data_IF_966841579135
#
_entry.id   IF_966841579135
#
_cell.length_a   1.000
_cell.length_b   1.000
_cell.length_c   1.000
_cell.angle_alpha   90.00
_cell.angle_beta   90.00
_cell.angle_gamma   90.00
#
_symmetry.space_group_name_H-M   'P 1'
#
loop_
_entity.id
_entity.type
_entity.pdbx_description
1 polymer ?
#
# COMPACT_ATOMS: atom_id res chain seq x y z
N UNK A 1 -5.86 0.48 27.58
CA UNK A 1 -6.46 2.65 27.50
C UNK A 1 -6.14 3.28 28.71
N UNK A 2 -5.57 4.43 28.46
CA UNK A 2 -5.07 5.09 29.93
C UNK A 2 -6.47 5.53 30.41
N UNK A 3 -7.94 5.61 29.76
CA UNK A 3 -9.27 5.93 30.19
C UNK A 3 -9.29 4.29 30.78
N UNK A 4 -9.41 4.42 32.34
CA UNK A 4 -10.42 3.48 33.00
C UNK A 4 -11.72 3.18 32.17
N UNK A 5 -13.10 4.26 32.13
CA UNK A 5 -14.10 4.31 31.77
C UNK A 5 -14.61 2.86 30.41
N UNK A 6 -13.32 3.20 29.56
CA UNK A 6 -12.55 2.30 28.30
C UNK A 6 -12.67 0.86 28.79
N UNK A 7 -12.47 0.29 29.46
CA UNK A 7 -11.73 -1.19 29.92
C UNK A 7 -13.40 -1.95 29.86
N UNK A 8 -13.46 -2.98 29.22
CA UNK A 8 -14.27 -3.54 29.02
C UNK A 8 -15.52 -3.74 28.31
N UNK A 9 -15.18 -2.62 27.20
CA UNK A 9 -16.00 -1.97 26.37
C UNK A 9 -15.91 -2.40 24.84
N UNK A 10 -16.93 -2.65 24.20
CA UNK A 10 -16.94 -2.97 22.86
C UNK A 10 -17.29 -1.90 21.65
N UNK A 11 -15.64 -1.24 20.94
CA UNK A 11 -15.16 -0.85 20.14
C UNK A 11 -16.79 -0.90 18.85
N UNK A 12 -17.46 -0.29 18.26
CA UNK A 12 -18.09 -0.45 17.01
C UNK A 12 -17.64 0.29 15.98
N UNK A 13 -17.30 -0.88 14.82
CA UNK A 13 -17.09 -0.55 13.76
C UNK A 13 -18.10 -0.69 12.80
N UNK A 14 -18.10 -0.34 11.75
CA UNK A 14 -19.25 -0.12 10.65
C UNK A 14 -18.33 -0.86 9.12
N UNK A 15 -18.58 -1.66 8.42
CA UNK A 15 -18.03 -2.03 7.33
C UNK A 15 -18.61 -2.41 5.99
N UNK A 16 -18.69 -2.33 4.92
CA UNK A 16 -19.46 -2.60 3.58
C UNK A 16 -18.54 -4.19 3.15
N UNK A 17 -17.14 -4.47 3.54
CA UNK A 17 -16.42 -5.74 3.22
C UNK A 17 -16.11 -5.85 4.23
N UNK A 18 -17.01 -7.16 4.67
CA UNK A 18 -17.21 -8.45 5.75
C UNK A 18 -15.72 -9.12 5.77
N UNK A 19 -15.57 -9.40 4.68
CA UNK A 19 -14.05 -10.41 4.14
C UNK A 19 -12.79 -9.38 4.62
N UNK A 20 -13.15 -8.34 4.76
CA UNK A 20 -11.55 -7.21 5.29
C UNK A 20 -11.38 -7.80 6.85
N UNK A 21 -12.46 -8.41 7.68
CA UNK A 21 -12.25 -8.62 8.66
C UNK A 21 -11.41 -8.97 9.90
N UNK A 22 -10.91 -10.22 8.97
CA UNK A 22 -10.00 -11.35 9.23
C UNK A 22 -8.61 -10.31 9.20
N UNK A 23 -8.31 -9.54 8.36
CA UNK A 23 -7.33 -8.79 7.54
C UNK A 23 -7.42 -7.41 8.96
N UNK A 24 -8.03 -7.22 9.57
CA UNK A 24 -7.60 -5.77 10.44
C UNK A 24 -6.74 -6.29 11.01
N UNK A 25 -6.04 -5.07 11.44
CA UNK A 25 -4.87 -5.09 11.83
C UNK A 25 -4.69 -3.67 13.38
N UNK A 26 -5.99 -3.02 12.85
CA UNK A 26 -5.84 -1.52 14.11
C UNK A 26 -7.30 -0.84 14.00
N UNK A 27 -7.52 -0.07 14.87
CA UNK A 27 -8.62 0.65 14.52
C UNK A 27 -8.33 1.96 14.75
N UNK A 28 -9.10 2.99 13.84
CA UNK A 28 -8.53 4.11 13.47
C UNK A 28 -10.04 5.13 13.96
N UNK A 29 -9.59 6.47 14.31
CA UNK A 29 -10.41 7.21 15.07
C UNK A 29 -9.82 8.63 14.68
N UNK A 30 -10.67 9.29 15.38
CA UNK A 30 -10.22 11.33 15.10
C UNK A 30 -10.22 11.64 16.26
N UNK A 31 -9.31 11.87 16.68
CA UNK A 31 -8.99 12.87 17.90
C UNK A 31 -9.76 14.62 18.33
N UNK A 32 -10.38 14.91 17.20
CA UNK A 32 -11.04 16.21 17.65
C UNK A 32 -13.18 15.89 17.71
N UNK A 33 -13.44 14.60 17.41
CA UNK A 33 -14.23 13.91 17.34
C UNK A 33 -14.91 13.46 19.21
N UNK A 34 -16.00 13.61 19.40
CA UNK A 34 -16.91 12.91 20.32
C UNK A 34 -17.33 12.00 20.51
N UNK A 35 -16.83 10.92 21.37
CA UNK A 35 -17.55 9.86 21.35
C UNK A 35 -18.26 9.36 22.72
N UNK A 36 -19.24 8.34 22.79
CA UNK A 36 -20.47 8.13 23.80
C UNK A 36 -19.70 6.66 23.95
N UNK A 37 -19.93 6.78 25.14
CA UNK A 37 -19.81 4.79 25.92
C UNK A 37 -21.53 5.03 26.38
N UNK A 38 -21.83 4.02 25.94
CA UNK A 38 -23.07 3.28 25.60
C UNK A 38 -23.37 2.23 26.67
N UNK A 39 -24.46 2.05 27.65
CA UNK A 39 -24.42 0.78 28.05
C UNK A 39 -25.82 0.51 27.29
N UNK A 40 -25.68 -0.52 26.48
CA UNK A 40 -27.24 -1.44 26.28
C UNK A 40 -27.65 -2.02 27.22
N UNK A 41 -29.45 -1.66 27.11
CA UNK A 41 -30.38 -1.90 28.23
C UNK A 41 -31.14 -3.39 27.62
N UNK A 42 -31.07 -3.25 25.99
CA UNK A 42 -32.21 -3.79 25.73
C UNK A 42 -32.11 -5.20 25.79
N UNK A 43 -33.16 -6.23 26.31
CA UNK A 43 -33.16 -7.55 26.18
C UNK A 43 -32.93 -8.20 25.46
N UNK A 44 -33.33 -7.75 24.34
CA UNK A 44 -33.35 -8.97 23.20
C UNK A 44 -32.19 -8.65 21.86
N UNK A 45 -30.78 -7.96 22.17
CA UNK A 45 -29.74 -7.74 21.98
C UNK A 45 -28.71 -8.78 22.86
N UNK A 46 -27.81 -9.36 21.25
CA UNK A 46 -26.78 -10.44 22.10
C UNK A 46 -25.60 -9.32 22.54
N UNK A 47 -25.82 -7.77 23.03
CA UNK A 47 -24.56 -6.71 23.31
C UNK A 47 -26.00 -6.84 24.46
N UNK A 48 -26.75 -7.33 25.38
CA UNK A 48 -27.60 -6.66 26.59
C UNK A 48 -26.31 -6.61 27.85
N UNK A 49 -26.40 -5.76 28.48
CA UNK A 49 -25.67 -5.09 29.57
C UNK A 49 -24.23 -4.85 29.60
N UNK A 50 -23.78 -5.31 27.38
CA UNK A 50 -22.80 -4.86 27.02
C UNK A 50 -22.28 -3.11 27.47
N UNK A 51 -21.20 -2.51 27.27
CA UNK A 51 -20.78 -0.86 27.09
C UNK A 51 -20.18 -0.77 25.61
N UNK A 52 -20.81 -0.64 24.64
CA UNK A 52 -20.56 -0.02 23.23
C UNK A 52 -19.74 1.53 22.90
N UNK A 53 -19.11 1.29 22.08
CA UNK A 53 -18.74 2.82 22.18
C UNK A 53 -18.81 3.29 20.33
N UNK A 54 -19.59 4.62 20.51
CA UNK A 54 -19.70 4.76 18.84
C UNK A 54 -19.47 6.48 19.12
N UNK A 55 -19.10 6.97 18.06
CA UNK A 55 -18.93 8.37 17.81
C UNK A 55 -20.01 9.81 18.26
N UNK A 56 -20.24 10.13 19.12
CA UNK A 56 -21.41 10.80 19.77
C UNK A 56 -22.55 11.19 18.38
N UNK A 57 -22.39 11.83 17.57
CA UNK A 57 -23.16 12.20 16.49
C UNK A 57 -23.25 11.01 15.61
N UNK A 58 -23.36 9.94 15.32
CA UNK A 58 -24.08 8.83 15.11
C UNK A 58 -24.64 7.85 15.85
N UNK A 59 -24.52 7.92 17.08
CA UNK A 59 -25.02 7.35 17.88
C UNK A 59 -26.59 7.33 17.71
N UNK A 60 -27.77 7.90 17.63
CA UNK A 60 -29.12 8.11 17.32
C UNK A 60 -28.90 7.08 15.98
N UNK A 61 -28.55 7.10 14.71
CA UNK A 61 -28.41 6.08 13.83
C UNK A 61 -28.13 4.86 13.71
N UNK A 62 -27.07 4.48 14.73
CA UNK A 62 -26.37 3.56 15.18
C UNK A 62 -27.71 2.44 15.89
N UNK A 63 -27.95 3.64 17.40
CA UNK A 63 -29.38 2.76 17.85
C UNK A 63 -30.27 2.15 17.29
N UNK A 64 -30.95 3.25 15.93
CA UNK A 64 -31.89 3.17 15.29
C UNK A 64 -31.99 1.27 14.19
N UNK A 65 -31.07 1.84 13.72
CA UNK A 65 -30.43 0.85 12.75
C UNK A 65 -30.02 -0.57 12.96
N UNK A 66 -30.10 -0.77 14.44
CA UNK A 66 -29.76 -1.60 15.30
C UNK A 66 -30.49 -2.09 16.10
N UNK A 67 -31.77 -1.39 15.95
CA UNK A 67 -33.13 -2.15 16.94
C UNK A 67 -33.20 -1.93 18.15
N UNK A 68 -31.95 -1.22 18.50
CA UNK A 68 -31.88 -0.99 20.28
C UNK A 68 -32.75 0.27 20.75
N UNK A 69 -33.52 -0.12 21.13
CA UNK A 69 -34.48 0.59 22.00
C UNK A 69 -34.34 1.01 23.52
N UNK A 70 -33.71 0.40 23.75
CA UNK A 70 -33.18 1.01 25.11
C UNK A 70 -31.99 0.75 25.53
N UNK A 71 -31.25 2.06 25.58
CA UNK A 71 -29.63 2.47 26.08
C UNK A 71 -29.40 3.75 27.25
N UNK A 72 -27.97 3.75 27.59
CA UNK A 72 -27.98 4.92 28.86
C UNK A 72 -26.64 5.13 27.95
N UNK A 73 -26.31 6.21 28.16
CA UNK A 73 -25.41 7.25 28.18
C UNK A 73 -24.74 7.11 29.31
N UNK A 74 -23.57 6.54 29.33
CA UNK A 74 -22.60 6.47 31.02
C UNK A 74 -21.93 7.83 30.90
N UNK A 75 -20.99 8.23 29.64
CA UNK A 75 -19.94 9.02 29.58
C UNK A 75 -19.90 9.27 28.30
N UNK A 76 -19.31 10.67 27.87
CA UNK A 76 -19.05 11.22 26.72
C UNK A 76 -17.49 12.41 26.72
N UNK A 77 -16.39 11.45 25.78
CA UNK A 77 -15.25 11.94 25.54
C UNK A 77 -14.64 12.19 24.41
N UNK A 78 -13.36 13.08 24.29
CA UNK A 78 -13.00 13.15 23.11
C UNK A 78 -11.79 11.74 22.35
N UNK A 79 -11.94 12.30 20.96
CA UNK A 79 -11.66 11.03 20.73
C UNK A 79 -9.63 10.96 20.97
N UNK A 80 -9.18 12.18 21.23
CA UNK A 80 -7.71 12.06 22.20
C UNK A 80 -7.45 11.50 23.49
N UNK A 81 -9.05 10.63 24.11
CA UNK A 81 -8.60 9.63 24.99
C UNK A 81 -9.23 8.32 24.87
N UNK A 82 -8.49 7.92 23.74
CA UNK A 82 -8.25 6.67 23.00
C UNK A 82 -7.08 6.31 22.63
N UNK A 83 -5.93 7.51 23.30
CA UNK A 83 -4.73 6.82 22.94
C UNK A 83 -4.46 6.19 23.82
N UNK A 84 -3.47 5.06 23.87
CA UNK A 84 -2.88 3.89 24.17
C UNK A 84 -4.35 3.08 24.48
N UNK A 85 -5.35 2.88 23.59
CA UNK A 85 -6.07 2.11 23.53
C UNK A 85 -5.94 0.49 22.63
N UNK A 86 -5.82 -0.51 23.11
CA UNK A 86 -5.83 -1.76 22.28
C UNK A 86 -6.93 -2.93 22.93
N UNK A 87 -7.52 -2.95 21.15
CA UNK A 87 -8.70 -4.07 21.47
C UNK A 87 -8.80 -5.28 21.01
N UNK A 88 -9.35 -6.10 21.78
CA UNK A 88 -9.19 -7.84 20.89
C UNK A 88 -10.08 -7.86 19.53
N UNK A 89 -9.57 -8.77 18.94
CA UNK A 89 -10.08 -8.99 17.50
C UNK A 89 -11.32 -9.96 17.71
N UNK A 90 -12.61 -9.49 17.07
CA UNK A 90 -13.85 -10.22 17.25
C UNK A 90 -13.71 -11.69 16.85
N UNK A 91 -12.78 -12.28 16.34
CA UNK A 91 -12.50 -13.64 15.94
C UNK A 91 -11.44 -14.13 16.68
N UNK A 92 -11.56 -13.45 17.67
CA UNK A 92 -10.28 -14.57 18.51
C UNK A 92 -9.92 -15.34 19.38
N UNK A 93 -11.08 -16.35 18.84
CA UNK A 93 -11.42 -17.37 19.08
C UNK A 93 -11.30 -18.19 17.97
N UNK A 94 -11.45 -17.87 17.16
CA UNK A 94 -10.52 -18.45 15.41
C UNK A 94 -8.96 -18.24 14.95
N UNK A 95 -8.44 -17.79 15.94
CA UNK A 95 -6.85 -18.12 15.91
C UNK A 95 -6.20 -16.19 15.86
N UNK A 96 -7.53 -15.74 15.80
CA UNK A 96 -7.10 -14.29 15.50
C UNK A 96 -6.38 -13.41 16.99
N UNK A 97 -5.37 -13.93 17.57
CA UNK A 97 -5.04 -13.73 19.08
C UNK A 97 -3.96 -12.58 19.35
N UNK A 98 -3.98 -11.48 18.33
CA UNK A 98 -3.08 -10.68 18.08
C UNK A 98 -3.92 -9.13 18.52
N UNK A 99 -3.27 -8.18 19.51
CA UNK A 99 -3.69 -6.96 20.20
C UNK A 99 -3.73 -5.91 18.81
N UNK A 100 -5.30 -5.28 18.45
CA UNK A 100 -5.49 -4.38 17.62
C UNK A 100 -5.26 -2.94 18.17
N UNK A 101 -4.45 -2.38 18.51
CA UNK A 101 -4.28 -0.53 18.74
C UNK A 101 -5.21 0.06 17.86
N UNK A 102 -5.45 1.46 18.79
CA UNK A 102 -6.33 2.23 18.12
C UNK A 102 -5.36 3.68 17.55
N UNK A 103 -5.53 3.86 16.15
CA UNK A 103 -4.35 5.49 16.08
C UNK A 103 -5.06 6.39 15.66
N UNK A 104 -4.95 7.39 15.62
CA UNK A 104 -4.89 8.61 14.93
C UNK A 104 -5.23 8.80 13.79
N UNK A 105 -6.34 9.52 13.58
CA UNK A 105 -6.54 9.34 12.03
C UNK A 105 -7.61 10.36 11.20
N UNK A 106 -6.79 11.39 10.71
CA UNK A 106 -8.02 12.45 10.11
C UNK A 106 -8.94 11.79 9.39
N UNK A 107 -8.58 10.92 8.59
CA UNK A 107 -9.68 10.54 7.41
C UNK A 107 -11.17 9.56 7.75
N UNK A 108 -10.61 9.77 9.54
CA UNK A 108 -12.48 9.18 9.80
C UNK A 108 -13.26 10.39 10.05
N UNK A 109 -14.23 10.64 9.42
CA UNK A 109 -15.29 11.45 9.15
C UNK A 109 -16.74 10.76 9.88
N UNK A 110 -17.55 11.89 10.06
CA UNK A 110 -18.97 11.29 10.62
C UNK A 110 -20.03 11.34 9.45
N UNK A 111 -20.05 11.05 8.08
CA UNK A 111 -20.60 11.19 7.00
C UNK A 111 -21.60 9.45 7.40
N UNK A 112 -20.32 8.65 7.37
CA UNK A 112 -21.04 7.11 7.80
C UNK A 112 -20.50 6.26 8.44
N UNK A 113 -21.48 5.10 8.76
CA UNK A 113 -20.74 4.34 9.61
C UNK A 113 -20.87 4.81 11.45
N UNK A 114 -19.92 4.13 12.06
CA UNK A 114 -19.82 4.63 13.38
C UNK A 114 -18.70 5.50 14.14
N UNK A 115 -18.40 6.13 13.30
CA UNK A 115 -16.94 7.79 13.42
C UNK A 115 -15.65 6.45 13.84
N UNK A 116 -15.30 4.78 13.71
CA UNK A 116 -14.80 4.49 14.19
C UNK A 116 -14.29 3.24 12.78
N UNK A 117 -13.16 3.17 12.08
CA UNK A 117 -12.70 2.35 10.95
C UNK A 117 -12.34 1.56 11.33
N UNK A 118 -12.15 0.47 11.06
CA UNK A 118 -11.53 -1.07 11.22
C UNK A 118 -9.94 -0.83 10.14
N UNK A 119 -9.13 -1.14 10.68
CA UNK A 119 -8.00 -1.17 9.40
C UNK A 119 -7.29 -2.24 8.74
N UNK A 120 -7.55 -3.06 7.62
CA UNK A 120 -7.00 -3.85 6.90
C UNK A 120 -5.81 -3.39 6.30
N UNK A 121 -4.34 -3.41 6.57
CA UNK A 121 -3.18 -2.53 6.18
C UNK A 121 -3.12 -3.13 4.23
N UNK A 122 -3.50 -4.53 4.15
CA UNK A 122 -3.49 -4.93 2.71
C UNK A 122 -4.91 -4.63 1.83
N UNK A 123 -5.89 -3.74 2.20
CA UNK A 123 -6.80 -3.63 1.72
C UNK A 123 -7.48 -1.88 1.58
N UNK A 124 -5.96 -1.46 1.79
CA UNK A 124 -6.91 0.04 1.93
C UNK A 124 -5.69 1.02 2.18
N UNK A 125 -5.46 2.07 0.69
CA UNK A 125 -4.23 2.82 0.75
C UNK A 125 -4.13 3.65 2.37
N UNK A 126 -5.24 4.19 2.87
CA UNK A 126 -5.20 4.98 4.04
C UNK A 126 -5.21 3.89 5.29
N UNK A 127 -5.08 2.32 5.25
CA UNK A 127 -5.23 1.76 5.85
C UNK A 127 -3.23 1.21 5.94
N UNK A 128 -3.14 0.92 5.13
CA UNK A 128 -1.77 0.65 4.75
C UNK A 128 -0.84 1.90 5.04
N UNK A 129 -0.89 3.21 4.47
CA UNK A 129 0.00 4.33 5.28
C UNK A 129 -0.54 4.31 6.85
N UNK A 130 -1.61 4.35 7.53
CA UNK A 130 -1.20 4.55 8.90
C UNK A 130 -1.15 3.40 9.84
N UNK A 131 -0.79 2.27 9.44
CA UNK A 131 -0.56 1.23 9.56
C UNK A 131 1.09 1.09 9.73
N UNK A 132 1.67 1.06 8.66
CA UNK A 132 3.44 1.41 8.01
C UNK A 132 3.46 2.49 8.77
N UNK A 133 2.77 3.59 8.97
CA UNK A 133 3.28 4.89 10.20
C UNK A 133 3.79 4.33 11.31
N UNK A 134 2.49 3.42 11.81
CA UNK A 134 2.78 2.67 13.38
C UNK A 134 3.76 1.42 13.15
N UNK A 135 4.48 0.97 12.66
CA UNK A 135 4.84 -0.34 12.20
C UNK A 135 4.51 -1.89 12.02
N UNK A 136 3.04 -1.21 11.79
CA UNK A 136 1.89 -2.73 11.23
C UNK A 136 2.41 -2.84 9.94
N UNK A 137 2.98 -3.79 9.56
CA UNK A 137 3.35 -4.19 7.98
C UNK A 137 1.92 -4.84 7.22
N UNK A 138 1.74 -4.82 6.76
CA UNK A 138 0.89 -5.17 5.94
C UNK A 138 1.50 -6.87 4.69
N UNK A 139 0.68 -7.83 5.27
CA UNK A 139 0.68 -9.33 5.29
C UNK A 139 -0.23 -9.44 4.00
N UNK A 140 0.40 -10.59 3.44
CA UNK A 140 -0.49 -10.91 1.70
C UNK A 140 -1.14 -11.95 2.64
N UNK A 141 -2.63 -11.53 2.14
CA UNK A 141 -3.92 -12.44 3.42
C UNK A 141 -4.62 -13.13 2.09
N UNK A 142 -4.57 -12.48 0.58
CA UNK A 142 -5.07 -12.69 -0.47
C UNK A 142 -4.56 -13.32 -1.53
N UNK A 143 -4.26 -14.37 -2.57
CA UNK A 143 -3.74 -14.49 -3.49
C UNK A 143 -4.22 -13.97 -4.75
N UNK A 144 -3.34 -14.45 -5.76
CA UNK A 144 -3.92 -14.29 -7.53
C UNK A 144 -5.17 -14.23 -7.66
N UNK A 145 -5.64 -15.31 -7.32
CA UNK A 145 -7.10 -15.92 -7.56
C UNK A 145 -8.44 -15.20 -6.70
N UNK A 146 -8.11 -14.67 -5.73
CA UNK A 146 -9.32 -13.86 -4.56
C UNK A 146 -9.11 -14.72 -3.51
N UNK A 147 -8.57 -15.72 -3.23
CA UNK A 147 -8.50 -16.47 -2.53
C UNK A 147 -7.75 -16.49 -1.04
N UNK A 148 -8.29 -16.31 0.20
CA UNK A 148 -7.49 -16.06 1.28
C UNK A 148 -6.43 -17.03 1.42
N UNK A 149 -5.16 -16.46 1.96
CA UNK A 149 -3.80 -17.18 2.20
C UNK A 149 -4.05 -18.05 3.46
N UNK A 150 -2.43 -18.15 3.33
CA UNK A 150 -1.90 -19.53 4.84
C UNK A 150 -2.46 -18.51 6.38
N UNK A 151 -2.19 -16.68 5.95
CA UNK A 151 -2.27 -15.62 6.87
C UNK A 151 -3.86 -15.31 7.39
N UNK A 152 -4.81 -15.97 6.56
CA UNK A 152 -6.04 -16.04 7.29
C UNK A 152 -6.37 -17.49 7.99
N UNK A 153 -5.85 -18.50 8.69
CA UNK A 153 -6.32 -19.70 8.93
C UNK A 153 -7.75 -20.50 8.74
N UNK A 154 -8.13 -19.61 9.27
CA UNK A 154 -9.47 -19.80 9.42
C UNK A 154 -10.88 -19.96 8.39
N UNK A 155 -10.15 -19.18 7.31
CA UNK A 155 -10.79 -19.12 6.11
C UNK A 155 -9.75 -19.22 4.84
N UNK A 156 -9.06 -19.92 4.74
CA UNK A 156 -7.75 -20.49 4.31
C UNK A 156 -8.68 -20.88 2.76
N UNK A 157 -8.19 -20.70 1.71
CA UNK A 157 -8.50 -21.03 0.21
C UNK A 157 -10.35 -20.20 -0.86
N UNK A 158 -10.93 -20.21 0.45
CA UNK A 158 -12.14 -19.22 0.02
C UNK A 158 -11.74 -18.61 -0.20
N UNK A 159 -12.50 -18.30 -1.74
CA UNK A 159 -12.93 -16.97 -2.25
C UNK A 159 -13.43 -15.91 -1.31
N UNK A 160 -13.10 -14.32 -1.84
CA UNK A 160 -13.58 -13.61 -0.58
C UNK A 160 -14.72 -12.95 -0.60
N UNK A 161 -15.64 -13.22 -2.31
CA UNK A 161 -16.92 -12.56 -2.15
C UNK A 161 -17.73 -14.14 -1.81
N UNK A 162 -17.08 -15.31 -1.56
CA UNK A 162 -18.13 -15.89 -0.58
C UNK A 162 -17.80 -16.36 0.45
N UNK A 163 -16.74 -15.39 1.21
CA UNK A 163 -16.40 -15.60 2.53
C UNK A 163 -17.37 -14.48 3.31
N UNK A 164 -17.58 -13.58 2.78
CA UNK A 164 -18.58 -12.56 3.35
C UNK A 164 -19.76 -12.98 4.31
N UNK A 165 -20.44 -14.07 4.08
CA UNK A 165 -21.59 -14.77 4.51
C UNK A 165 -21.12 -15.52 6.22
N UNK A 166 -20.02 -16.06 5.80
CA UNK A 166 -19.27 -17.01 6.44
C UNK A 166 -18.67 -16.03 7.69
N UNK A 167 -18.14 -15.17 7.47
CA UNK A 167 -17.88 -14.06 8.68
C UNK A 167 -18.95 -13.70 9.18
N UNK A 168 -20.02 -12.96 8.80
CA UNK A 168 -21.07 -12.64 9.16
C UNK A 168 -21.72 -13.61 10.39
N UNK A 169 -21.50 -14.98 9.80
CA UNK A 169 -22.29 -15.95 10.63
C UNK A 169 -20.90 -16.49 12.10
N UNK A 170 -20.22 -16.13 11.41
CA UNK A 170 -18.57 -16.42 12.42
C UNK A 170 -18.81 -15.18 13.56
N UNK A 171 -19.19 -13.58 12.87
CA UNK A 171 -19.63 -12.91 14.04
C UNK A 171 -20.66 -12.67 14.84
N UNK A 172 -21.75 -13.25 14.24
CA UNK A 172 -23.16 -13.62 15.24
C UNK A 172 -22.89 -15.10 16.13
N UNK A 173 -21.65 -15.95 15.67
CA UNK A 173 -21.55 -17.12 16.95
C UNK A 173 -20.73 -16.79 17.83
N UNK A 174 -19.65 -15.56 17.43
CA UNK A 174 -19.05 -14.88 19.13
C UNK A 174 -19.63 -13.78 19.12
N UNK A 175 -20.99 -13.73 19.07
CA UNK A 175 -21.99 -12.32 19.40
C UNK A 175 -21.22 -11.65 19.57
N UNK A 176 -20.53 -11.00 18.32
CA UNK A 176 -19.22 -9.83 18.46
C UNK A 176 -20.35 -8.75 16.47
N UNK A 177 -21.64 -9.13 16.32
CA UNK A 177 -22.39 -8.70 15.24
C UNK A 177 -23.73 -7.79 16.06
N UNK A 178 -23.38 -6.43 16.12
CA UNK A 178 -24.35 -5.33 16.55
C UNK A 178 -25.40 -5.27 15.30
N UNK A 179 -25.14 -5.94 14.39
CA UNK A 179 -26.46 -5.41 13.40
C UNK A 179 -25.68 -5.88 11.80
N UNK A 180 -26.71 -6.58 10.85
CA UNK A 180 -26.46 -6.60 9.47
C UNK A 180 -27.27 -6.19 8.79
N UNK A 181 -26.97 -5.44 7.41
CA UNK A 181 -27.82 -4.78 6.58
C UNK A 181 -27.10 -4.97 4.92
N UNK A 182 -28.40 -4.87 4.30
CA UNK A 182 -27.74 -4.29 2.50
C UNK A 182 -28.01 -2.81 2.41
N UNK A 183 -26.44 -2.31 1.43
CA UNK A 183 -26.51 -1.67 1.43
C UNK A 183 -26.02 -1.49 -0.26
N UNK A 184 -26.79 -0.28 -1.36
CA UNK A 184 -26.47 -0.55 -2.46
C UNK A 184 -25.86 1.25 -2.81
N UNK A 185 -24.34 0.67 -3.32
CA UNK A 185 -24.00 2.06 -3.51
C UNK A 185 -22.69 1.83 -4.87
N UNK A 186 -21.74 2.74 -5.31
CA UNK A 186 -21.48 2.72 -6.30
C UNK A 186 -20.04 1.61 -5.42
N UNK A 187 -19.31 0.84 -6.43
CA UNK A 187 -18.13 -0.07 -6.24
C UNK A 187 -17.43 -0.17 -7.63
N UNK A 188 -16.45 0.13 -7.20
CA UNK A 188 -15.35 -0.06 -8.59
C UNK A 188 -15.15 -1.60 -9.26
N UNK A 189 -15.68 -1.89 -10.25
CA UNK A 189 -15.61 -3.09 -11.24
C UNK A 189 -14.48 -2.66 -12.67
N UNK A 190 -14.01 -3.79 -12.84
CA UNK A 190 -13.03 -4.21 -14.08
C UNK A 190 -14.02 -3.76 -15.31
N UNK A 191 -13.37 -2.97 -15.80
CA UNK A 191 -14.02 -1.90 -17.25
C UNK A 191 -14.03 -3.41 -18.03
N UNK A 192 -13.28 -4.08 -18.39
CA UNK A 192 -13.67 -5.33 -19.31
C UNK A 192 -14.20 -6.46 -18.87
N UNK A 193 -14.10 -7.09 -17.52
CA UNK A 193 -14.52 -8.56 -17.19
C UNK A 193 -15.81 -7.51 -16.61
N UNK A 194 -15.98 -6.67 -15.88
CA UNK A 194 -17.06 -5.98 -15.09
C UNK A 194 -17.08 -6.84 -13.45
N UNK A 195 -16.23 -7.13 -13.50
CA UNK A 195 -16.29 -8.44 -12.21
C UNK A 195 -16.15 -7.09 -10.92
N UNK A 196 -15.95 -7.22 -10.23
CA UNK A 196 -15.76 -5.98 -8.79
C UNK A 196 -14.20 -6.49 -8.41
N UNK A 197 -13.45 -4.84 -7.99
CA UNK A 197 -12.15 -5.17 -8.15
C UNK A 197 -12.26 -4.76 -6.53
N UNK A 198 -10.98 -5.23 -6.13
CA UNK A 198 -10.51 -5.10 -4.44
C UNK A 198 -9.11 -4.21 -4.52
N UNK A 199 -8.68 -3.95 -3.56
CA UNK A 199 -7.55 -3.35 -3.31
C UNK A 199 -6.69 -4.56 -2.53
N UNK A 200 -5.39 -4.44 -3.03
CA UNK A 200 -4.54 -5.48 -2.47
C UNK A 200 -3.56 -5.19 -2.73
N UNK A 201 -2.95 -5.31 -1.13
CA UNK A 201 -1.40 -5.03 -1.26
C UNK A 201 -0.14 -5.75 -1.55
N UNK A 202 0.37 -5.46 -2.87
CA UNK A 202 1.26 -6.73 -3.53
C UNK A 202 2.86 -6.11 -3.43
N UNK A 203 3.59 -7.75 -3.14
CA UNK A 203 5.04 -6.96 -3.39
C UNK A 203 5.44 -6.07 -4.93
N UNK A 204 5.88 -4.90 -4.01
CA UNK A 204 6.81 -4.26 -5.39
C UNK A 204 8.26 -4.17 -4.96
N UNK A 205 8.89 -3.79 -6.53
CA UNK A 205 10.03 -3.64 -6.76
C UNK A 205 10.28 -2.05 -6.07
N UNK A 206 11.00 -1.44 -4.89
CA UNK A 206 11.53 0.23 -4.95
C UNK A 206 13.11 0.44 -5.23
N UNK A 207 13.11 1.75 -6.25
CA UNK A 207 14.14 2.41 -5.89
C UNK A 207 14.12 3.62 -4.65
N UNK A 208 15.23 3.38 -3.78
CA UNK A 208 15.01 4.26 -2.24
C UNK A 208 15.77 5.52 -2.15
N UNK A 209 14.88 6.29 -2.21
CA UNK A 209 15.00 8.25 -2.15
C UNK A 209 15.96 8.36 -1.24
N UNK A 210 16.50 7.78 0.01
CA UNK A 210 16.51 7.78 1.02
C UNK A 210 17.96 7.05 1.49
N UNK A 211 18.14 6.32 1.22
CA UNK A 211 19.30 4.42 1.62
C UNK A 211 20.19 5.30 1.11
N UNK A 212 20.91 5.25 0.04
CA UNK A 212 21.85 5.61 -0.38
C UNK A 212 21.90 7.46 -0.97
N UNK A 213 21.10 8.29 -0.61
CA UNK A 213 21.27 10.01 -0.42
C UNK A 213 20.99 10.07 -1.95
N UNK A 214 20.02 9.40 -2.72
CA UNK A 214 19.41 9.47 -4.02
C UNK A 214 18.85 11.07 -3.99
N UNK A 215 17.66 11.59 -3.19
CA UNK A 215 17.39 12.92 -2.77
C UNK A 215 18.60 14.24 -3.03
N UNK A 216 19.14 13.38 -1.65
CA UNK A 216 20.08 14.77 -1.97
C UNK A 216 20.67 14.83 -3.15
N UNK A 217 21.35 14.02 -3.99
CA UNK A 217 22.09 14.17 -5.18
C UNK A 217 21.19 14.96 -5.80
N UNK A 218 19.92 14.55 -6.21
CA UNK A 218 18.45 14.87 -7.45
C UNK A 218 18.83 16.35 -6.65
N UNK A 219 18.63 17.02 -5.30
CA UNK A 219 18.18 18.14 -5.10
C UNK A 219 19.45 18.92 -5.54
N UNK A 220 20.74 18.39 -5.09
CA UNK A 220 21.88 19.16 -5.74
C UNK A 220 21.98 19.39 -7.25
N UNK A 221 21.84 18.35 -7.62
CA UNK A 221 22.15 18.65 -9.19
C UNK A 221 20.91 19.33 -10.29
N UNK A 222 19.48 19.34 -9.33
CA UNK A 222 18.89 20.50 -9.82
C UNK A 222 19.49 21.86 -9.39
N UNK A 223 20.02 22.31 -8.59
CA UNK A 223 20.31 23.49 -8.00
C UNK A 223 21.88 23.90 -9.35
N UNK A 224 22.76 22.84 -9.71
CA UNK A 224 23.21 22.76 -10.54
C UNK A 224 22.78 22.80 -12.06
N UNK A 225 21.78 22.43 -12.34
CA UNK A 225 21.01 22.47 -13.43
C UNK A 225 20.15 24.05 -13.90
N UNK A 226 20.79 24.62 -15.25
CA UNK A 226 19.82 25.88 -15.69
C UNK A 226 18.46 25.69 -16.46
N UNK A 227 17.47 26.10 -16.04
CA UNK A 227 15.98 25.90 -16.16
C UNK A 227 15.97 27.41 -17.28
N UNK A 228 14.58 26.96 -18.34
CA UNK A 228 13.91 27.58 -19.20
C UNK A 228 12.70 27.24 -19.48
N UNK A 229 11.74 28.10 -18.83
CA UNK A 229 12.14 29.48 -17.75
C UNK A 229 12.11 28.72 -16.61
N UNK A 230 12.78 29.23 -15.73
CA UNK A 230 13.80 29.94 -14.52
C UNK A 230 12.58 29.25 -13.37
N UNK A 231 11.44 29.27 -13.53
CA UNK A 231 10.39 28.95 -12.87
C UNK A 231 9.98 26.89 -12.99
N UNK A 232 10.58 26.38 -13.57
CA UNK A 232 10.76 24.99 -14.11
C UNK A 232 11.40 24.41 -13.05
N UNK A 233 12.51 25.24 -12.41
CA UNK A 233 13.46 24.34 -11.22
C UNK A 233 12.62 24.25 -10.02
N UNK A 234 11.95 25.32 -9.25
CA UNK A 234 11.20 25.30 -8.15
C UNK A 234 9.84 23.94 -8.24
N UNK A 235 9.63 23.85 -9.24
CA UNK A 235 8.39 22.53 -9.85
C UNK A 235 8.93 21.53 -9.68
N UNK A 236 9.98 20.97 -10.49
CA UNK A 236 10.67 19.81 -10.03
C UNK A 236 11.29 19.57 -9.02
N UNK A 237 11.75 20.47 -8.01
CA UNK A 237 12.23 20.53 -6.83
C UNK A 237 11.49 20.05 -5.61
N UNK A 238 10.60 20.77 -5.32
CA UNK A 238 9.26 20.57 -4.46
C UNK A 238 8.92 19.21 -4.66
N UNK A 239 8.69 18.61 -6.28
CA UNK A 239 8.39 17.34 -6.21
C UNK A 239 9.02 16.32 -5.60
N UNK A 240 10.63 16.11 -6.16
CA UNK A 240 12.05 15.50 -5.39
C UNK A 240 12.09 15.66 -3.68
N UNK A 241 11.66 17.38 -3.26
CA UNK A 241 11.56 17.31 -1.10
C UNK A 241 10.61 16.09 -1.11
N UNK A 242 9.06 16.40 -2.14
CA UNK A 242 8.35 15.21 -1.04
C UNK A 242 7.89 13.53 -1.90
N UNK A 243 8.58 13.56 -2.49
CA UNK A 243 8.65 11.91 -3.26
C UNK A 243 9.09 11.01 -2.36
N UNK A 244 8.17 10.23 -2.23
CA UNK A 244 8.18 8.98 -1.73
C UNK A 244 9.09 7.94 -2.43
N UNK A 245 9.47 6.38 -1.94
CA UNK A 245 10.28 5.74 -2.46
C UNK A 245 10.02 5.74 -3.88
N UNK A 246 10.72 5.45 -5.05
CA UNK A 246 10.24 5.29 -6.53
C UNK A 246 9.52 3.63 -6.47
N UNK A 247 8.63 3.63 -6.62
CA UNK A 247 8.23 1.71 -7.39
C UNK A 247 8.51 1.91 -8.71
N UNK A 248 9.66 0.91 -9.32
CA UNK A 248 9.83 0.58 -10.53
C UNK A 248 9.23 -1.01 -11.25
N UNK A 249 8.50 -1.68 -10.08
CA UNK A 249 7.91 -2.88 -11.08
C UNK A 249 6.48 -2.50 -11.25
N UNK A 250 5.82 -3.36 -12.55
CA UNK A 250 4.69 -3.10 -13.05
C UNK A 250 4.37 -4.79 -13.24
N UNK A 251 3.26 -5.49 -12.36
CA UNK A 251 2.82 -6.70 -13.11
C UNK A 251 1.91 -6.60 -14.43
N UNK A 252 3.07 -6.26 -15.40
CA UNK A 252 2.59 -6.63 -17.42
C UNK A 252 4.29 -7.23 -17.97
N UNK A 253 3.37 -7.88 -19.01
CA UNK A 253 4.19 -8.59 -19.86
C UNK A 253 5.10 -8.04 -20.74
N UNK A 254 4.69 -6.71 -21.64
CA UNK A 254 5.31 -5.96 -21.86
C UNK A 254 6.16 -4.39 -21.82
N UNK A 255 7.75 -4.98 -21.83
CA UNK A 255 8.79 -4.05 -21.08
C UNK A 255 10.11 -5.08 -20.75
N UNK A 256 10.45 -4.23 -20.13
CA UNK A 256 11.99 -4.84 -19.98
C UNK A 256 11.88 -5.31 -18.55
N UNK A 257 12.25 -6.64 -18.20
CA UNK A 257 11.95 -7.83 -16.99
C UNK A 257 13.47 -6.64 -16.32
N UNK A 258 12.05 -6.90 -14.98
CA UNK A 258 13.48 -6.79 -13.73
C UNK A 258 14.14 -7.96 -13.24
N UNK A 259 15.90 -7.57 -13.77
CA UNK A 259 16.51 -9.15 -13.42
C UNK A 259 16.75 -9.09 -12.04
N UNK A 260 15.75 -10.00 -11.43
CA UNK A 260 15.86 -10.52 -10.04
C UNK A 260 15.50 -11.79 -9.33
N UNK A 261 16.16 -12.26 -8.98
CA UNK A 261 16.39 -13.78 -7.77
C UNK A 261 15.86 -13.60 -6.98
N UNK A 262 14.93 -14.01 -6.23
CA UNK A 262 14.76 -13.90 -4.65
C UNK A 262 15.30 -15.57 -4.44
N UNK A 263 15.56 -15.88 -3.19
CA UNK A 263 16.19 -17.25 -2.48
C UNK A 263 14.63 -17.79 -1.91
N UNK A 264 14.67 -19.11 -2.28
CA UNK A 264 13.62 -19.99 -1.61
C UNK A 264 13.67 -20.17 -0.10
N UNK A 265 15.07 -20.03 0.23
CA UNK A 265 15.70 -20.57 1.53
C UNK A 265 14.86 -19.70 2.32
N UNK A 266 15.68 -17.94 2.15
CA UNK A 266 15.94 -16.88 3.09
C UNK A 266 14.67 -16.35 2.99
N UNK A 267 14.19 -15.79 1.10
CA UNK A 267 13.25 -15.04 1.11
C UNK A 267 13.95 -13.84 0.88
N UNK A 268 15.45 -13.92 0.28
CA UNK A 268 15.83 -12.65 0.03
C UNK A 268 16.64 -12.39 -1.19
N UNK A 269 16.81 -11.06 -1.68
CA UNK A 269 17.16 -11.07 -2.98
C UNK A 269 18.77 -11.43 -3.03
N UNK A 270 18.71 -12.01 -4.79
CA UNK A 270 20.22 -12.66 -4.89
C UNK A 270 20.89 -11.25 -5.23
N UNK A 271 22.30 -11.02 -3.87
CA UNK A 271 22.69 -9.60 -4.80
C UNK A 271 24.55 -10.13 -5.47
N UNK A 272 23.91 -10.94 -6.47
CA UNK A 272 25.51 -11.12 -6.93
C UNK A 272 25.99 -10.41 -8.31
N UNK A 273 26.91 -10.05 -8.18
CA UNK A 273 27.71 -9.31 -9.32
C UNK A 273 27.87 -9.78 -10.96
N UNK A 274 28.17 -11.08 -10.85
CA UNK A 274 28.70 -12.01 -11.80
C UNK A 274 27.41 -12.37 -12.71
N UNK A 275 26.56 -12.98 -11.73
CA UNK A 275 24.59 -13.06 -12.41
C UNK A 275 24.11 -12.07 -12.85
N UNK A 276 24.41 -11.08 -12.50
CA UNK A 276 24.02 -9.48 -12.60
C UNK A 276 24.55 -9.29 -14.09
N UNK A 277 25.96 -9.39 -14.27
CA UNK A 277 26.76 -9.39 -15.18
C UNK A 277 26.49 -10.17 -16.49
N UNK A 278 26.23 -11.26 -15.98
CA UNK A 278 26.07 -12.63 -17.00
C UNK A 278 24.86 -12.45 -18.12
N UNK A 279 23.65 -11.31 -16.72
CA UNK A 279 22.18 -10.84 -17.51
C UNK A 279 22.23 -10.40 -18.37
N UNK A 280 23.28 -9.32 -18.10
CA UNK A 280 23.69 -8.29 -18.86
C UNK A 280 24.00 -8.76 -20.15
N UNK A 281 25.04 -9.04 -20.25
CA UNK A 281 25.64 -9.48 -21.41
C UNK A 281 24.33 -10.85 -22.46
N UNK A 282 23.92 -11.63 -21.58
CA UNK A 282 22.90 -12.30 -22.62
C UNK A 282 21.45 -11.49 -23.20
N UNK A 283 21.02 -10.23 -22.49
CA UNK A 283 20.37 -9.52 -22.81
C UNK A 283 20.91 -8.31 -24.14
N UNK A 284 22.50 -8.13 -24.16
CA UNK A 284 23.05 -7.80 -25.17
C UNK A 284 22.92 -8.04 -26.41
N UNK A 285 23.05 -10.15 -26.59
CA UNK A 285 23.19 -10.63 -27.67
C UNK A 285 21.61 -11.04 -27.80
N UNK A 286 20.71 -10.87 -27.13
CA UNK A 286 19.68 -11.87 -27.24
C UNK A 286 18.12 -11.07 -27.43
N UNK A 287 18.34 -9.85 -26.65
CA UNK A 287 17.28 -9.14 -25.78
C UNK A 287 16.68 -9.25 -24.89
N UNK A 288 15.70 -9.02 -24.05
CA UNK A 288 15.46 -9.07 -22.90
C UNK A 288 13.94 -9.70 -23.08
N UNK A 289 13.73 -10.57 -24.12
CA UNK A 289 12.63 -11.46 -24.08
C UNK A 289 13.14 -13.03 -23.85
N UNK A 290 14.55 -13.30 -24.03
CA UNK A 290 14.86 -14.17 -23.48
C UNK A 290 14.59 -14.27 -21.91
N UNK A 291 14.51 -13.52 -21.30
CA UNK A 291 13.68 -13.93 -19.39
C UNK A 291 12.41 -14.14 -19.43
N UNK A 292 11.65 -14.39 -20.36
CA UNK A 292 10.35 -14.86 -19.91
C UNK A 292 10.69 -16.51 -21.24
N UNK A 293 11.15 -16.62 -21.82
CA UNK A 293 11.00 -17.76 -22.86
C UNK A 293 11.86 -19.13 -22.28
N UNK A 294 13.32 -18.35 -21.86
CA UNK A 294 14.49 -19.29 -21.48
C UNK A 294 14.22 -20.16 -20.04
N UNK A 295 15.33 -21.22 -20.18
CA UNK A 295 15.60 -21.69 -18.96
C UNK A 295 16.48 -20.40 -17.92
N UNK A 296 15.54 -20.47 -16.91
CA UNK A 296 16.81 -19.49 -16.15
C UNK A 296 18.22 -19.57 -15.44
N UNK A 297 18.37 -21.17 -15.70
CA UNK A 297 19.56 -21.72 -15.19
C UNK A 297 20.38 -20.72 -16.12
N UNK A 298 20.73 -20.37 -17.06
CA UNK A 298 21.20 -19.67 -17.47
C UNK A 298 21.96 -17.96 -17.52
N UNK A 299 20.86 -17.39 -16.80
CA UNK A 299 21.18 -16.56 -16.58
C UNK A 299 22.18 -16.46 -14.95
N UNK A 300 21.75 -17.58 -14.13
CA UNK A 300 22.34 -17.67 -13.08
C UNK A 300 23.89 -18.91 -12.83
N UNK A 301 23.72 -18.86 -14.00
CA UNK A 301 25.52 -19.74 -14.53
C UNK A 301 25.55 -20.85 -13.86
N UNK A 302 26.34 -21.69 -13.08
CA UNK A 302 26.70 -22.81 -12.68
C UNK A 302 26.91 -22.91 -11.21
N UNK A 303 27.17 -21.54 -10.69
CA UNK A 303 26.83 -21.07 -9.28
C UNK A 303 25.54 -21.28 -8.44
N UNK A 304 24.72 -21.26 -9.06
CA UNK A 304 23.68 -21.13 -8.30
C UNK A 304 22.33 -22.32 -8.81
N UNK A 305 21.89 -23.25 -8.24
CA UNK A 305 20.68 -23.75 -8.73
C UNK A 305 19.59 -23.57 -9.07
N UNK A 306 19.32 -23.22 -9.79
CA UNK A 306 17.63 -22.92 -10.74
C UNK A 306 16.46 -23.08 -9.62
N UNK A 307 16.76 -24.19 -9.00
CA UNK A 307 15.83 -24.84 -8.08
C UNK A 307 15.66 -23.95 -6.61
N UNK A 308 16.79 -23.26 -6.04
CA UNK A 308 16.86 -22.69 -5.22
C UNK A 308 16.27 -21.22 -5.19
N UNK A 309 16.18 -20.82 -6.39
CA UNK A 309 15.37 -19.01 -6.37
C UNK A 309 14.22 -19.23 -7.37
N UNK A 310 13.43 -18.02 -7.14
CA UNK A 310 12.38 -17.93 -7.48
C UNK A 310 12.59 -16.71 -8.80
N UNK A 311 12.56 -16.84 -9.84
CA UNK A 311 12.79 -15.28 -10.84
C UNK A 311 11.49 -14.72 -10.54
N UNK A 312 11.92 -13.11 -10.93
CA UNK A 312 10.99 -11.94 -10.93
C UNK A 312 10.38 -12.17 -11.99
N UNK A 313 8.60 -11.87 -12.24
CA UNK A 313 8.06 -11.96 -13.47
C UNK A 313 7.55 -10.47 -14.13
N UNK A 314 8.07 -9.55 -12.93
CA UNK A 314 7.87 -7.67 -12.71
C UNK A 314 8.57 -7.25 -14.25
N UNK A 315 8.04 -6.31 -14.97
CA UNK A 315 8.72 -6.08 -15.54
C UNK A 315 9.25 -4.14 -15.01
N UNK A 316 10.25 -3.40 -15.82
CA UNK A 316 10.51 -2.33 -15.04
C UNK A 316 9.88 -1.53 -15.91
N UNK A 317 9.74 -0.59 -15.12
CA UNK A 317 8.11 1.02 -15.49
C UNK A 317 9.09 1.47 -16.67
N UNK A 318 8.09 1.87 -17.59
CA UNK A 318 8.28 3.02 -19.50
C UNK A 318 9.09 4.02 -18.76
N UNK A 319 8.91 4.98 -17.42
CA UNK A 319 10.01 5.86 -17.05
C UNK A 319 11.55 5.53 -16.59
N UNK A 320 11.36 4.51 -16.10
CA UNK A 320 13.10 4.11 -16.06
C UNK A 320 13.85 3.86 -17.15
N UNK A 321 13.16 3.23 -18.25
CA UNK A 321 13.42 2.42 -19.45
C UNK A 321 13.56 4.25 -20.29
N UNK A 322 12.83 4.84 -20.19
CA UNK A 322 13.31 6.21 -20.73
C UNK A 322 13.80 7.26 -20.01
N UNK A 323 14.45 6.90 -18.58
CA UNK A 323 15.16 7.55 -18.03
C UNK A 323 16.64 7.32 -18.09
N UNK A 324 16.51 6.05 -18.14
CA UNK A 324 17.55 5.67 -18.85
C UNK A 324 18.41 5.76 -20.27
N UNK A 325 17.97 6.56 -20.78
CA UNK A 325 18.54 6.53 -22.55
C UNK A 325 19.60 7.49 -22.00
N UNK A 326 20.20 8.07 -21.25
CA UNK A 326 21.55 9.36 -20.98
C UNK A 326 22.44 7.93 -21.35
N UNK A 327 22.32 6.92 -20.36
CA UNK A 327 23.01 5.63 -20.40
C UNK A 327 23.57 4.94 -22.05
N UNK A 328 22.07 4.49 -22.04
CA UNK A 328 22.38 3.60 -23.54
C UNK A 328 22.19 4.19 -24.77
N UNK A 329 22.21 5.52 -25.14
CA UNK A 329 22.40 6.63 -25.97
C UNK A 329 23.57 7.46 -26.18
N UNK A 330 23.39 8.69 -24.84
CA UNK A 330 24.56 9.39 -25.16
C UNK A 330 25.77 8.98 -24.86
N UNK A 331 26.23 7.81 -23.88
CA UNK A 331 26.94 7.43 -23.26
C UNK A 331 28.14 6.33 -24.41
N UNK A 332 26.82 6.12 -25.40
CA UNK A 332 27.23 4.49 -26.08
C UNK A 332 27.66 5.10 -27.62
N UNK A 333 27.15 6.32 -27.75
CA UNK A 333 27.45 6.83 -29.06
C UNK A 333 28.57 7.80 -29.37
N UNK A 334 29.62 7.72 -30.08
CA UNK A 334 30.85 8.67 -30.10
C UNK A 334 30.58 9.70 -31.07
N UNK A 335 28.95 9.97 -31.39
CA UNK A 335 28.45 11.41 -32.05
C UNK A 335 28.38 12.14 -30.51
N UNK A 336 27.75 11.83 -29.82
CA UNK A 336 27.12 12.25 -28.81
C UNK A 336 27.85 12.79 -27.70
N UNK A 337 27.37 13.29 -26.77
CA UNK A 337 27.90 14.61 -25.63
C UNK A 337 27.34 13.92 -24.38
N UNK A 338 27.71 13.33 -23.65
CA UNK A 338 27.24 12.64 -21.55
C UNK A 338 27.89 14.28 -20.96
N UNK A 339 27.34 14.80 -19.84
CA UNK A 339 25.64 15.10 -20.04
C UNK A 339 25.17 16.00 -20.93
N UNK A 340 24.22 15.92 -21.42
CA UNK A 340 23.64 16.77 -23.00
C UNK A 340 23.59 18.16 -21.87
N UNK A 341 23.93 18.78 -23.38
CA UNK A 341 23.39 20.27 -22.95
C UNK A 341 22.53 20.99 -23.03
N UNK A 342 21.39 19.91 -23.34
CA UNK A 342 20.48 20.77 -22.90
C UNK A 342 19.32 19.81 -23.32
N UNK A 343 18.29 19.37 -22.21
CA UNK A 343 17.25 18.76 -22.97
C UNK A 343 15.52 19.24 -22.56
N UNK A 344 15.23 19.36 -23.72
CA UNK A 344 13.99 19.99 -24.66
C UNK A 344 12.57 19.15 -24.96
N UNK A 345 11.72 19.30 -23.99
CA UNK A 345 10.10 18.80 -23.46
C UNK A 345 9.08 19.40 -23.15
N UNK A 346 8.03 18.77 -23.42
CA UNK A 346 6.73 19.72 -23.12
C UNK A 346 6.92 19.67 -21.43
N UNK A 347 5.95 20.96 -20.70
CA UNK A 347 6.14 21.27 -19.27
C UNK A 347 5.60 19.92 -18.45
N UNK A 348 5.04 18.77 -18.93
CA UNK A 348 4.51 17.45 -18.66
C UNK A 348 5.75 16.97 -18.28
N UNK A 349 6.63 16.83 -18.81
CA UNK A 349 7.65 16.20 -18.30
C UNK A 349 8.93 16.27 -17.10
N UNK A 350 8.26 17.74 -16.61
CA UNK A 350 8.92 17.52 -14.69
C UNK A 350 8.41 16.49 -14.31
N UNK A 351 7.51 15.89 -14.28
CA UNK A 351 7.04 14.78 -13.93
C UNK A 351 6.91 13.32 -14.84
N UNK A 352 7.49 13.42 -15.59
CA UNK A 352 8.05 12.66 -16.75
C UNK A 352 9.42 12.28 -16.76
N UNK A 353 9.82 12.47 -18.10
CA UNK A 353 11.03 12.11 -18.36
C UNK A 353 12.32 12.87 -17.67
N UNK A 354 11.79 14.24 -17.82
CA UNK A 354 13.27 14.88 -16.96
C UNK A 354 13.57 14.46 -15.54
N UNK A 355 12.32 14.08 -14.93
CA UNK A 355 12.46 13.68 -13.69
C UNK A 355 13.31 12.77 -13.05
N UNK A 356 12.28 11.31 -14.39
CA UNK A 356 13.35 9.57 -14.28
C UNK A 356 15.00 9.76 -14.63
N UNK A 357 15.00 10.54 -15.39
CA UNK A 357 16.11 10.97 -16.04
C UNK A 357 17.02 11.40 -15.26
N UNK A 358 16.65 12.14 -14.27
CA UNK A 358 17.36 13.06 -13.40
C UNK A 358 17.60 11.60 -11.86
N UNK A 359 16.28 10.54 -11.71
CA UNK A 359 16.89 9.97 -10.74
C UNK A 359 17.79 8.80 -11.19
N UNK A 360 17.76 8.50 -12.30
CA UNK A 360 18.72 7.33 -12.64
C UNK A 360 20.17 7.46 -13.10
N UNK A 361 20.42 9.05 -13.33
CA UNK A 361 21.39 9.62 -13.70
C UNK A 361 22.42 9.87 -12.21
N UNK A 362 21.16 10.57 -11.22
CA UNK A 362 21.90 10.85 -9.81
C UNK A 362 22.23 9.38 -9.31
N UNK A 363 21.49 8.24 -9.38
CA UNK A 363 21.25 7.19 -8.75
C UNK A 363 22.92 6.36 -8.96
N UNK A 364 23.42 6.75 -10.48
CA UNK A 364 24.31 5.79 -11.01
C UNK A 364 25.25 6.34 -11.24
N UNK A 365 25.43 8.04 -11.89
CA UNK A 365 26.50 9.02 -11.90
C UNK A 365 26.87 9.81 -10.83
N UNK A 366 25.77 10.49 -9.79
CA UNK A 366 25.69 11.57 -9.06
C UNK A 366 25.37 12.76 -9.14
N UNK A 367 25.33 13.05 -10.49
CA UNK A 367 24.57 14.31 -11.14
C UNK A 367 23.23 14.16 -12.23
N UNK A 368 22.71 15.12 -12.49
CA UNK A 368 22.14 15.25 -13.69
C UNK A 368 22.84 14.87 -15.00
N UNK A 369 21.79 14.20 -16.04
CA UNK A 369 22.44 13.79 -17.03
C UNK A 369 22.33 15.38 -18.68
N UNK A 370 21.72 16.26 -18.18
CA UNK A 370 21.57 17.31 -18.77
C UNK A 370 22.30 18.92 -18.19
N UNK A 371 22.82 19.00 -18.91
CA UNK A 371 23.39 20.66 -18.26
C UNK A 371 22.33 22.16 -18.23
N UNK A 372 21.11 21.76 -19.16
CA UNK A 372 19.96 22.91 -19.12
C UNK A 372 19.29 21.92 -19.72
N UNK A 373 17.84 22.58 -19.17
CA UNK A 373 16.02 21.54 -19.61
C UNK A 373 15.68 23.28 -20.17
N UNK A 374 14.88 23.02 -21.44
CA UNK A 374 14.31 23.99 -21.58
C UNK A 374 12.96 23.27 -21.86
N UNK A 375 11.65 24.14 -21.58
CA UNK A 375 10.01 23.13 -21.07
C UNK A 375 9.28 24.20 -22.17
N UNK A 376 8.38 23.85 -22.47
CA UNK A 376 7.27 24.88 -23.33
C UNK A 376 6.26 24.45 -22.81
N UNK A 377 5.27 25.42 -23.26
CA UNK A 377 3.57 24.67 -22.81
C UNK A 377 2.84 23.48 -24.07
N UNK A 378 1.57 23.44 -23.54
CA UNK A 378 1.06 22.62 -24.59
C UNK A 378 0.42 23.49 -25.81
#
# INVERSE_FOLDING_TARGET
SKNNSLKDSSVIIWTTTPWTIPANRALAYNKDLEYSLVKVEDTSSDFKNQNIIVASKLLETTVKENGLEKYKIIDTFKGSDFEETICSHPLKKLGYNYKVPMFEAPFVTLEQGTGIVHAAPSHGPDDFNLCLKHGIKAIDTIDDSGRYTNNIPSFKGIHIFKADQLIIDKLKEEQKLLGNGKLTHSYPHSWRSKAPLVHRATQQWFISMESHGLRKKALKAIDETDFYPKKGKARIRSMIELRPDWCISRQRTWGVPLPIFVSKKTNEVLKDPEVIENIAKIYEKEGSDCWFTDDYQKFLGNKYNKKDFIKSTDICEVWFDSGSTHSFVLEKRDDLKWPASMYLEGSDQHRGWFHSSLLESCGTRGRAPYESILSHGF
#
